data_IF_788142307759
#
_entry.id   IF_788142307759
#
_cell.length_a   1.000
_cell.length_b   1.000
_cell.length_c   1.000
_cell.angle_alpha   90.00
_cell.angle_beta   90.00
_cell.angle_gamma   90.00
#
_symmetry.space_group_name_H-M   'P 1'
#
loop_
_entity.id
_entity.type
_entity.pdbx_description
1 polymer ?
#
# COMPACT_ATOMS: atom_id res chain seq x y z
N UNK A 1 -14.58 12.90 -7.04
CA UNK A 1 -14.35 13.35 -8.23
C UNK A 1 -13.57 11.13 -8.97
N UNK A 2 -13.03 11.15 -8.19
CA UNK A 2 -11.58 9.78 -9.06
C UNK A 2 -12.91 8.47 -9.00
N UNK A 3 -13.99 8.50 -7.81
CA UNK A 3 -14.56 7.36 -7.42
C UNK A 3 -15.61 7.71 -8.91
N UNK A 4 -16.50 8.75 -9.26
CA UNK A 4 -17.22 8.79 -10.24
C UNK A 4 -16.54 8.79 -11.66
N UNK A 5 -15.42 8.81 -11.37
CA UNK A 5 -14.79 8.49 -13.03
C UNK A 5 -14.45 6.77 -13.37
N UNK A 6 -14.01 6.32 -12.21
CA UNK A 6 -13.85 4.69 -12.29
C UNK A 6 -15.32 3.93 -12.47
N UNK A 7 -16.77 4.56 -11.94
CA UNK A 7 -17.46 4.17 -12.37
C UNK A 7 -18.10 4.06 -13.41
N UNK A 8 -17.73 5.49 -14.29
CA UNK A 8 -17.98 5.38 -15.57
C UNK A 8 -17.32 4.20 -16.49
N UNK A 9 -16.06 3.87 -15.81
CA UNK A 9 -15.34 2.92 -16.73
C UNK A 9 -15.64 1.57 -16.42
N UNK A 10 -16.60 1.19 -15.82
CA UNK A 10 -16.73 -0.57 -15.22
C UNK A 10 -17.29 -0.96 -16.48
N UNK A 11 -16.50 -2.14 -16.59
CA UNK A 11 -16.92 -2.74 -17.82
C UNK A 11 -17.19 -4.23 -17.37
N UNK A 12 -17.61 -4.48 -16.04
CA UNK A 12 -17.80 -5.84 -15.33
C UNK A 12 -18.74 -5.29 -14.44
N UNK A 13 -19.82 -6.41 -14.15
CA UNK A 13 -21.22 -6.43 -13.32
C UNK A 13 -20.01 -6.49 -11.86
N UNK A 14 -19.33 -7.22 -11.75
CA UNK A 14 -17.90 -7.94 -10.46
C UNK A 14 -17.59 -6.67 -10.46
N UNK A 15 -17.64 -5.35 -10.77
CA UNK A 15 -16.70 -4.76 -10.00
C UNK A 15 -17.50 -3.12 -9.17
N UNK A 16 -17.05 -2.72 -8.06
CA UNK A 16 -17.73 -1.95 -7.31
C UNK A 16 -16.92 -1.01 -6.83
N UNK A 17 -16.97 0.15 -6.60
CA UNK A 17 -16.45 1.51 -6.57
C UNK A 17 -17.21 2.17 -5.25
N UNK A 18 -16.52 2.42 -4.11
CA UNK A 18 -16.71 3.41 -2.80
C UNK A 18 -15.81 4.22 -2.51
N UNK A 19 -16.51 5.26 -1.86
CA UNK A 19 -16.22 5.85 -1.68
C UNK A 19 -16.03 5.91 0.20
N UNK A 20 -14.44 5.66 0.55
CA UNK A 20 -14.78 5.40 1.78
C UNK A 20 -13.23 5.46 2.91
N UNK A 21 -12.85 6.13 4.30
CA UNK A 21 -12.11 5.62 4.86
C UNK A 21 -11.41 4.66 5.14
N UNK A 22 -10.32 3.85 4.72
CA UNK A 22 -10.35 2.62 5.20
C UNK A 22 -10.61 2.34 6.90
N UNK A 23 -9.79 2.84 7.32
CA UNK A 23 -9.73 2.74 9.23
C UNK A 23 -11.09 3.07 9.51
N UNK A 24 -12.06 3.51 8.95
CA UNK A 24 -13.45 3.59 9.58
C UNK A 24 -14.44 2.82 8.67
N UNK A 25 -14.16 2.13 7.35
CA UNK A 25 -14.78 1.55 6.96
C UNK A 25 -15.32 0.24 7.38
N UNK A 26 -17.24 0.11 7.71
CA UNK A 26 -17.74 -1.44 7.89
C UNK A 26 -17.75 -2.23 6.42
N UNK A 27 -17.85 -3.48 6.83
CA UNK A 27 -17.41 -4.55 6.38
C UNK A 27 -17.65 -5.21 6.48
N UNK A 28 -18.83 -6.86 6.06
CA UNK A 28 -18.83 -7.93 6.73
C UNK A 28 -18.43 -9.05 5.32
N UNK A 29 -17.63 -7.95 4.58
CA UNK A 29 -16.84 -8.90 3.89
C UNK A 29 -15.20 -9.18 4.08
N UNK A 30 -14.71 -10.27 3.36
CA UNK A 30 -13.76 -10.89 3.30
C UNK A 30 -12.59 -10.97 2.10
N UNK A 31 -11.64 -10.84 1.88
CA UNK A 31 -10.73 -10.44 0.89
C UNK A 31 -10.02 -11.60 0.74
N UNK A 32 -9.83 -12.76 -0.50
CA UNK A 32 -8.54 -13.03 -1.41
C UNK A 32 -7.45 -12.00 -1.14
N UNK A 33 -7.20 -10.98 -1.69
CA UNK A 33 -6.51 -10.42 -1.97
C UNK A 33 -6.84 -9.10 -1.87
N UNK A 34 -5.91 -8.03 -1.30
CA UNK A 34 -5.88 -6.86 -0.90
C UNK A 34 -4.49 -6.08 -2.11
N UNK A 35 -4.82 -5.17 -2.82
CA UNK A 35 -3.75 -4.15 -3.15
C UNK A 35 -3.93 -2.88 -2.74
N UNK A 36 -2.71 -2.40 -2.39
CA UNK A 36 -2.85 -1.44 -2.17
C UNK A 36 -1.62 -0.21 -3.32
N UNK A 37 -1.28 0.87 -3.17
CA UNK A 37 -0.29 1.51 -4.37
C UNK A 37 -0.07 2.81 -3.55
N UNK A 38 1.15 3.33 -3.62
CA UNK A 38 1.46 4.87 -3.38
C UNK A 38 -0.03 5.39 -1.95
N UNK A 39 -0.21 4.62 -1.15
CA UNK A 39 -1.54 5.10 -0.39
C UNK A 39 -1.45 5.03 1.00
N UNK A 40 -0.61 3.79 1.54
CA UNK A 40 -0.87 3.25 3.19
C UNK A 40 -0.02 4.34 3.98
N UNK A 41 1.30 4.99 3.08
CA UNK A 41 1.95 5.62 4.17
C UNK A 41 0.92 7.26 4.47
N UNK A 42 0.43 7.45 3.82
CA UNK A 42 -0.47 8.65 4.05
C UNK A 42 -1.27 8.03 5.43
N UNK A 43 -1.55 7.10 6.46
CA UNK A 43 -2.13 6.97 7.44
C UNK A 43 -0.87 7.03 8.49
N UNK A 44 -1.02 7.85 9.18
CA UNK A 44 0.18 8.18 9.85
C UNK A 44 -0.53 7.81 11.95
N UNK A 45 -0.06 7.03 12.10
CA UNK A 45 0.55 6.23 11.79
C UNK A 45 0.44 4.74 11.13
N UNK A 46 1.08 4.08 10.45
CA UNK A 46 0.72 3.28 9.21
C UNK A 46 -0.19 1.94 9.84
N UNK A 47 0.28 1.29 11.21
CA UNK A 47 -0.13 0.47 11.81
C UNK A 47 -2.02 -0.06 12.26
N UNK A 48 -2.71 1.20 12.49
CA UNK A 48 -3.78 1.06 12.22
C UNK A 48 -4.51 0.75 11.19
N UNK A 49 -3.69 1.46 9.92
CA UNK A 49 -4.61 1.03 8.51
C UNK A 49 -3.97 -0.80 7.91
N UNK A 50 -3.14 -0.72 8.43
CA UNK A 50 -2.91 -2.26 8.30
C UNK A 50 -3.05 -3.42 8.98
N UNK A 51 -3.82 -3.17 10.56
CA UNK A 51 -4.48 -4.27 10.87
C UNK A 51 -5.36 -4.10 10.21
N UNK A 52 -6.34 -3.09 10.06
CA UNK A 52 -7.57 -3.01 9.18
C UNK A 52 -7.57 -3.79 7.73
N UNK A 53 -6.34 -3.87 6.85
CA UNK A 53 -5.92 -4.77 6.20
C UNK A 53 -6.00 -6.12 5.79
N UNK A 54 -5.73 -5.99 7.59
CA UNK A 54 -5.48 -7.71 7.89
C UNK A 54 -6.60 -8.15 8.58
N UNK A 55 -7.38 -7.44 9.49
CA UNK A 55 -9.25 -8.07 9.52
C UNK A 55 -9.81 -8.13 8.03
N UNK A 56 -9.58 -7.81 7.36
CA UNK A 56 -10.33 -7.38 6.34
C UNK A 56 -9.87 -8.68 5.35
N UNK A 57 -8.95 -9.20 5.37
CA UNK A 57 -8.34 -10.22 4.41
C UNK A 57 -9.19 -11.98 5.38
N UNK A 58 -9.42 -12.71 4.31
CA UNK A 58 -9.43 -14.20 4.76
C UNK A 58 -8.38 -15.08 5.44
N UNK A 59 -8.34 -15.81 5.82
CA UNK A 59 -7.25 -16.90 6.47
C UNK A 59 -6.59 -17.42 4.70
N UNK A 60 -5.36 -17.36 4.67
CA UNK A 60 -4.65 -17.03 3.71
C UNK A 60 -4.42 -16.29 2.63
N UNK A 61 -5.04 -15.35 2.45
CA UNK A 61 -5.24 -13.75 1.63
C UNK A 61 -4.24 -13.73 1.81
N UNK A 62 -3.60 -12.99 0.79
CA UNK A 62 -2.71 -11.95 0.63
C UNK A 62 -2.47 -10.53 0.29
N UNK A 63 -2.13 -9.39 1.01
CA UNK A 63 -1.98 -8.07 0.88
C UNK A 63 -0.76 -8.03 0.32
N UNK A 64 -0.68 -7.01 -1.21
CA UNK A 64 0.13 -6.83 -1.59
C UNK A 64 0.52 -4.92 -1.94
N UNK A 65 1.66 -4.19 -0.83
CA UNK A 65 1.53 -2.98 -0.66
C UNK A 65 3.10 -2.67 -1.36
N UNK A 66 2.14 -1.89 -2.40
CA UNK A 66 3.78 -1.11 -3.16
C UNK A 66 3.87 0.38 -2.71
N UNK A 67 5.14 0.84 -2.80
CA UNK A 67 5.50 2.14 -2.25
C UNK A 67 6.85 2.52 -2.85
N UNK A 68 6.80 3.86 -3.06
CA UNK A 68 7.84 4.25 -3.90
C UNK A 68 8.84 5.58 -2.80
N UNK A 69 7.88 5.78 -1.85
CA UNK A 69 8.23 6.56 -0.36
C UNK A 69 8.51 5.65 0.22
N UNK A 70 10.33 4.98 1.00
CA UNK A 70 10.66 4.51 1.53
C UNK A 70 11.87 5.23 2.36
N UNK A 71 12.58 5.05 3.12
CA UNK A 71 13.59 5.90 3.26
C UNK A 71 14.68 5.44 2.52
N UNK A 72 15.23 4.21 2.41
CA UNK A 72 16.25 3.08 0.91
C UNK A 72 15.90 4.35 0.43
N UNK A 73 14.85 4.61 -0.58
CA UNK A 73 14.77 5.02 -1.44
C UNK A 73 14.95 6.75 -1.21
N UNK A 74 16.41 7.38 -1.32
CA UNK A 74 16.58 8.21 -0.53
C UNK A 74 16.15 10.09 -1.48
N UNK A 75 15.68 9.25 -2.86
CA UNK A 75 15.29 10.13 -3.98
C UNK A 75 13.73 10.65 -3.24
N UNK A 76 12.83 10.10 -2.53
CA UNK A 76 11.81 10.08 -2.68
C UNK A 76 11.48 10.73 -1.26
N UNK A 77 12.25 10.70 0.06
CA UNK A 77 12.15 11.16 1.18
C UNK A 77 11.97 12.82 1.76
N UNK A 78 12.13 13.52 0.35
CA UNK A 78 11.89 14.87 0.50
C UNK A 78 10.32 15.23 0.61
N UNK A 79 9.49 13.88 -0.61
CA UNK A 79 8.13 14.22 -0.72
C UNK A 79 7.57 14.92 0.76
N UNK A 80 7.82 14.70 1.75
CA UNK A 80 7.14 15.03 3.25
C UNK A 80 7.19 16.84 2.98
N UNK A 81 8.44 17.48 2.88
CA UNK A 81 8.62 18.79 2.76
C UNK A 81 7.85 19.24 1.74
N UNK A 82 8.10 18.50 0.00
CA UNK A 82 7.86 18.97 -1.02
C UNK A 82 6.18 19.20 -0.54
N UNK A 83 5.75 17.96 -0.56
CA UNK A 83 3.80 18.17 -0.42
C UNK A 83 3.26 18.66 0.78
N UNK A 84 4.51 19.08 1.70
CA UNK A 84 3.54 19.24 2.84
C UNK A 84 2.45 18.72 3.21
N UNK A 85 2.32 17.07 3.50
CA UNK A 85 1.45 16.23 3.47
C UNK A 85 2.33 15.63 4.63
N UNK A 86 1.25 15.01 5.94
CA UNK A 86 2.17 14.14 6.88
C UNK A 86 2.23 12.53 5.84
N UNK A 87 3.08 11.85 5.96
CA UNK A 87 3.39 10.76 5.80
C UNK A 87 4.60 10.10 6.55
N UNK A 88 4.12 8.69 7.02
CA UNK A 88 4.94 8.01 7.31
C UNK A 88 5.97 7.35 6.79
N UNK A 89 7.38 7.97 7.03
CA UNK A 89 8.59 7.60 6.18
C UNK A 89 9.27 6.46 6.91
N UNK A 90 9.33 5.37 6.60
CA UNK A 90 9.93 3.77 6.74
C UNK A 90 10.94 3.31 6.11
N UNK A 91 11.70 2.49 6.84
CA UNK A 91 12.67 1.84 5.25
C UNK A 91 12.04 0.20 5.37
N UNK A 92 12.56 -0.19 4.57
CA UNK A 92 12.17 -1.25 4.21
C UNK A 92 12.07 -2.79 5.46
N UNK A 93 13.43 -2.46 6.22
CA UNK A 93 13.32 -3.14 7.22
C UNK A 93 12.49 -2.74 8.05
N UNK A 94 11.99 -1.68 8.61
CA UNK A 94 10.39 -1.62 9.29
C UNK A 94 9.57 -1.83 8.50
N UNK A 95 9.09 -1.36 7.37
CA UNK A 95 8.17 -1.98 6.50
C UNK A 95 8.00 -3.05 6.93
N UNK A 96 8.58 -4.41 6.71
CA UNK A 96 8.51 -5.36 6.76
C UNK A 96 8.49 -6.16 8.59
N UNK A 97 8.68 -5.42 9.43
CA UNK A 97 8.50 -5.27 10.66
C UNK A 97 7.18 -5.17 11.34
N UNK A 98 6.87 -4.26 10.56
CA UNK A 98 5.64 -3.60 11.25
C UNK A 98 4.26 -5.01 10.53
N UNK A 99 4.66 -5.12 9.21
CA UNK A 99 3.71 -6.10 8.83
C UNK A 99 3.89 -7.68 9.69
N UNK A 100 5.17 -8.19 10.17
CA UNK A 100 5.17 -9.42 11.05
C UNK A 100 4.90 -9.08 12.08
N UNK A 101 4.98 -7.89 13.05
CA UNK A 101 3.87 -7.48 14.11
C UNK A 101 2.95 -7.49 14.02
N UNK A 102 2.14 -7.17 12.83
CA UNK A 102 0.30 -7.50 12.78
C UNK A 102 0.14 -8.56 12.55
N UNK A 103 0.88 -9.91 12.20
CA UNK A 103 0.71 -10.92 12.02
C UNK A 103 0.91 -11.63 10.60
N UNK A 104 1.93 -10.77 9.73
CA UNK A 104 1.47 -11.08 8.07
C UNK A 104 3.02 -12.35 8.09
N UNK A 105 2.52 -13.37 7.55
CA UNK A 105 3.68 -13.67 6.57
C UNK A 105 4.88 -12.96 6.04
N UNK A 106 5.83 -12.49 5.69
CA UNK A 106 6.07 -11.25 4.92
C UNK A 106 7.54 -11.29 4.71
N UNK A 107 7.04 -10.95 3.07
CA UNK A 107 8.25 -10.70 2.10
C UNK A 107 8.10 -9.52 1.35
N UNK A 108 9.35 -9.22 0.90
CA UNK A 108 9.49 -7.74 0.07
C UNK A 108 10.21 -7.98 -0.85
N UNK A 109 10.13 -7.10 -2.14
CA UNK A 109 10.48 -7.47 -3.55
C UNK A 109 10.58 -6.08 -3.93
N UNK A 110 11.57 -5.63 -4.94
CA UNK A 110 12.19 -4.22 -5.66
C UNK A 110 11.88 -4.55 -7.00
N UNK A 111 10.73 -3.67 -7.58
CA UNK A 111 10.44 -3.46 -9.09
C UNK A 111 11.40 -2.49 -9.32
N UNK A 112 12.33 -2.64 -10.09
CA UNK A 112 12.74 -1.49 -10.85
C UNK A 112 12.32 -0.81 -12.55
N UNK A 113 12.15 0.10 -12.86
CA UNK A 113 12.15 -0.01 -14.62
C UNK A 113 13.39 0.44 -15.03
N UNK A 114 14.40 0.20 -15.71
CA UNK A 114 15.67 0.97 -16.39
C UNK A 114 15.01 2.04 -17.08
N UNK A 115 13.99 2.00 -17.73
CA UNK A 115 13.90 2.87 -18.75
C UNK A 115 13.02 3.75 -18.52
N UNK A 116 12.29 4.13 -17.06
CA UNK A 116 11.63 4.98 -16.57
C UNK A 116 12.40 6.62 -16.47
N UNK A 117 11.60 7.35 -16.50
CA UNK A 117 12.27 8.68 -17.07
C UNK A 117 12.48 9.30 -15.53
N UNK A 118 12.26 8.59 -14.63
CA UNK A 118 12.17 8.59 -13.10
C UNK A 118 13.22 8.53 -12.50
N UNK A 119 14.51 8.84 -11.70
CA UNK A 119 16.01 8.38 -11.33
C UNK A 119 15.12 7.34 -10.58
N UNK A 120 14.54 7.43 -9.04
CA UNK A 120 14.07 6.36 -8.28
C UNK A 120 13.41 5.16 -8.68
N UNK A 121 12.47 5.30 -9.73
CA UNK A 121 12.23 4.50 -10.83
C UNK A 121 12.95 3.59 -11.17
N UNK A 122 14.43 3.88 -11.61
CA UNK A 122 15.28 3.26 -12.62
C UNK A 122 16.52 2.71 -11.46
N UNK A 123 16.49 3.43 -10.34
CA UNK A 123 17.99 3.10 -9.27
C UNK A 123 17.37 1.85 -8.04
N UNK A 124 16.15 2.73 -7.35
CA UNK A 124 15.17 2.24 -5.92
C UNK A 124 14.45 1.11 -6.49
N UNK A 125 13.56 1.55 -7.56
CA UNK A 125 12.19 0.81 -7.92
C UNK A 125 11.17 0.71 -6.61
N UNK A 126 10.04 0.37 -7.35
CA UNK A 126 8.89 0.36 -6.27
C UNK A 126 8.76 -1.06 -4.89
N UNK A 127 8.84 -0.54 -3.93
CA UNK A 127 9.26 -1.94 -3.10
C UNK A 127 7.99 -2.26 -2.89
N UNK A 128 7.99 -3.50 -2.92
CA UNK A 128 6.36 -4.25 -2.94
C UNK A 128 6.72 -4.97 -1.56
N UNK A 129 6.29 -4.54 -0.22
CA UNK A 129 6.12 -5.04 0.64
C UNK A 129 4.68 -6.55 0.74
N UNK A 130 4.94 -7.98 1.20
CA UNK A 130 3.97 -8.63 0.48
C UNK A 130 3.79 -9.61 1.86
N UNK A 131 2.17 -9.50 2.67
CA UNK A 131 1.88 -10.33 3.72
C UNK A 131 0.97 -11.21 3.12
N UNK A 132 1.06 -12.69 3.68
CA UNK A 132 0.36 -13.46 3.91
C UNK A 132 -0.32 -13.74 5.16
N UNK A 133 -1.80 -13.54 5.25
CA UNK A 133 -2.42 -13.47 6.62
C UNK A 133 -2.69 -15.66 6.41
N UNK A 134 -1.92 -15.56 7.59
CA UNK A 134 -1.79 -17.30 8.07
C UNK A 134 -3.15 -17.93 8.45
#
# INVERSE_FOLDING_TARGET
>A
MMIKNAKSKILSEKESYFVADLETWKTKEKFDIIFSMESLYYSVPMESALEKVFKLLKKGGIFYCGTDFYSDNTLTTRWIKDMNIPMDLRSEKEWKKMFREIGFCTRSKHVTDPKNKSKWKREFGTLFVIGRKP
#
